data_IF_170342457885
#
_entry.id   IF_170342457885
#
_cell.length_a   1.000
_cell.length_b   1.000
_cell.length_c   1.000
_cell.angle_alpha   90.00
_cell.angle_beta   90.00
_cell.angle_gamma   90.00
#
_symmetry.space_group_name_H-M   'P 1'
#
loop_
_entity.id
_entity.type
_entity.pdbx_description
1 polymer ?
#
# COMPACT_ATOMS: atom_id res chain seq x y z
N UNK A 1 -2.43 -2.53 -35.10
CA UNK A 1 -2.88 -3.41 -34.19
C UNK A 1 -1.68 -3.82 -33.25
N UNK A 2 -1.65 -2.76 -31.53
CA UNK A 2 -1.07 -3.27 -30.77
C UNK A 2 -1.10 -4.76 -30.41
N UNK A 3 0.06 -5.50 -30.59
CA UNK A 3 -0.08 -7.25 -30.43
C UNK A 3 -0.86 -7.15 -28.91
N UNK A 4 -1.21 -8.55 -28.60
CA UNK A 4 -1.67 -8.70 -27.83
C UNK A 4 -1.06 -9.34 -26.37
N UNK A 5 0.03 -10.18 -27.00
CA UNK A 5 1.25 -10.15 -26.28
C UNK A 5 2.22 -9.12 -25.84
N UNK A 6 2.26 -7.86 -26.34
CA UNK A 6 2.82 -6.99 -25.69
C UNK A 6 2.21 -6.41 -24.02
N UNK A 7 0.79 -6.70 -23.98
CA UNK A 7 0.63 -6.76 -22.93
C UNK A 7 0.85 -7.50 -21.48
N UNK A 8 1.20 -9.15 -22.25
CA UNK A 8 1.82 -9.93 -21.35
C UNK A 8 2.91 -9.28 -20.29
N UNK A 9 2.69 -8.99 -19.23
CA UNK A 9 3.52 -8.64 -18.02
C UNK A 9 3.77 -9.68 -17.65
N UNK A 10 5.38 -9.59 -17.57
CA UNK A 10 6.22 -10.70 -18.24
C UNK A 10 6.13 -11.30 -16.35
N UNK A 11 5.75 -12.31 -16.09
CA UNK A 11 5.59 -13.27 -15.13
C UNK A 11 7.19 -13.22 -14.47
N UNK A 12 7.45 -12.23 -14.13
CA UNK A 12 8.94 -12.07 -13.71
C UNK A 12 9.12 -13.35 -12.34
N UNK A 13 9.57 -13.90 -11.51
CA UNK A 13 9.44 -14.55 -9.80
C UNK A 13 9.48 -13.11 -8.95
N UNK A 14 8.99 -13.49 -7.76
CA UNK A 14 8.76 -12.31 -6.88
C UNK A 14 9.88 -11.59 -6.82
N UNK A 15 10.72 -12.06 -7.04
CA UNK A 15 12.47 -11.18 -6.42
C UNK A 15 12.51 -10.42 -7.71
N UNK A 16 11.99 -10.25 -8.72
CA UNK A 16 11.82 -8.99 -9.38
C UNK A 16 10.70 -8.35 -9.98
N UNK A 17 9.60 -8.84 -8.90
CA UNK A 17 8.35 -7.81 -8.61
C UNK A 17 8.87 -6.84 -8.61
N UNK A 18 8.65 -5.32 -9.37
CA UNK A 18 9.07 -4.10 -9.25
C UNK A 18 8.00 -3.87 -7.59
N UNK A 19 8.85 -3.51 -6.64
CA UNK A 19 8.30 -3.31 -5.02
C UNK A 19 7.31 -1.78 -5.25
N UNK A 20 5.97 -1.98 -5.28
CA UNK A 20 5.52 -0.86 -6.06
C UNK A 20 5.58 0.43 -5.03
N UNK A 21 5.56 0.94 -6.06
CA UNK A 21 6.03 2.26 -5.73
C UNK A 21 5.02 3.09 -4.45
N UNK A 22 6.02 3.24 -3.23
CA UNK A 22 5.54 3.29 -1.58
C UNK A 22 4.18 4.77 -2.55
N UNK A 23 2.93 5.23 -3.04
CA UNK A 23 2.57 6.31 -2.95
C UNK A 23 1.73 6.88 -1.61
N UNK A 24 1.58 8.48 -1.95
CA UNK A 24 1.35 8.86 -0.82
C UNK A 24 -0.55 8.15 -0.29
N UNK A 25 -1.29 8.11 -1.54
CA UNK A 25 -2.51 6.92 -0.96
C UNK A 25 -2.01 6.00 -0.08
N UNK A 26 -1.17 5.23 -0.89
CA UNK A 26 -0.71 4.10 0.40
C UNK A 26 0.04 4.40 1.83
N UNK A 27 0.52 5.02 1.95
CA UNK A 27 0.99 5.84 3.22
C UNK A 27 -0.27 6.88 4.41
N UNK A 28 -1.42 7.23 3.04
CA UNK A 28 -2.79 7.50 3.87
C UNK A 28 -3.66 6.43 4.60
N UNK A 29 -3.49 5.58 4.03
CA UNK A 29 -4.62 3.92 3.99
C UNK A 29 -3.40 3.35 5.28
N UNK A 30 -2.24 3.62 5.37
CA UNK A 30 -1.79 2.96 6.48
C UNK A 30 -2.04 3.39 7.71
N UNK A 31 -1.38 4.77 7.64
CA UNK A 31 -1.83 6.18 8.98
C UNK A 31 -3.30 5.80 9.27
N UNK A 32 -4.03 6.22 8.37
CA UNK A 32 -6.08 5.62 8.65
C UNK A 32 -6.30 4.08 9.34
N UNK A 33 -5.32 3.43 9.10
CA UNK A 33 -5.26 2.19 9.84
C UNK A 33 -4.91 1.85 10.87
N UNK A 34 -4.56 2.73 11.28
CA UNK A 34 -3.33 2.69 12.73
C UNK A 34 -4.42 3.65 13.62
N UNK A 35 -4.97 4.40 13.03
CA UNK A 35 -5.92 5.71 13.92
C UNK A 35 -7.42 4.70 13.90
N UNK A 36 -7.46 4.04 13.29
CA UNK A 36 -8.73 3.13 13.70
C UNK A 36 -8.44 2.08 14.16
N UNK A 37 -7.20 1.52 14.13
CA UNK A 37 -6.43 0.21 15.35
C UNK A 37 -6.86 0.98 16.91
N UNK A 38 -5.66 2.09 17.01
CA UNK A 38 -5.90 2.89 17.96
C UNK A 38 -6.93 3.14 18.59
N UNK A 39 -8.09 3.70 17.84
CA UNK A 39 -9.56 3.86 17.97
C UNK A 39 -10.09 2.52 18.95
N UNK A 40 -10.07 1.56 18.22
CA UNK A 40 -10.46 0.37 18.74
C UNK A 40 -9.66 0.23 19.74
N UNK A 41 -8.83 -0.11 20.22
CA UNK A 41 -8.07 -0.49 21.23
C UNK A 41 -8.71 0.58 22.91
N UNK A 42 -8.56 1.54 21.88
CA UNK A 42 -9.02 2.76 23.50
C UNK A 42 -10.22 2.81 24.10
N UNK A 43 -11.24 2.03 22.96
CA UNK A 43 -12.00 1.34 22.92
C UNK A 43 -12.66 0.55 23.97
N UNK A 44 -12.06 -0.53 23.89
CA UNK A 44 -11.80 -1.46 24.40
C UNK A 44 -11.33 -1.33 25.76
N UNK A 45 -10.12 -0.77 26.20
CA UNK A 45 -9.15 -0.42 26.66
C UNK A 45 -10.49 0.05 28.12
N UNK A 46 -11.32 1.07 27.81
CA UNK A 46 -12.38 1.77 28.45
C UNK A 46 -13.30 0.41 29.11
N UNK A 47 -14.00 -0.55 28.20
CA UNK A 47 -14.65 -1.41 28.10
C UNK A 47 -14.45 -2.54 29.53
N UNK A 48 -13.21 -2.01 29.71
CA UNK A 48 -12.55 -3.24 30.66
C UNK A 48 -12.53 -4.96 30.03
N UNK A 49 -11.84 -5.67 31.13
CA UNK A 49 -11.63 -7.23 30.32
C UNK A 49 -13.11 -7.55 30.37
N UNK A 50 -13.56 -8.20 29.71
CA UNK A 50 -14.76 -8.82 28.68
C UNK A 50 -15.65 -9.77 29.86
N UNK A 51 -16.06 -9.15 30.95
CA UNK A 51 -17.28 -9.13 32.02
C UNK A 51 -18.43 -8.81 31.31
N UNK A 52 -19.23 -9.58 31.00
CA UNK A 52 -20.98 -9.63 30.76
C UNK A 52 -21.16 -8.48 31.51
N UNK A 53 -21.06 -7.15 30.70
CA UNK A 53 -21.38 -5.96 31.19
C UNK A 53 -23.02 -5.91 30.98
N UNK A 54 -23.95 -6.00 32.23
CA UNK A 54 -25.99 -6.22 32.26
C UNK A 54 -25.91 -4.90 31.76
N UNK A 55 -25.00 -3.89 32.25
CA UNK A 55 -25.51 -2.35 32.03
C UNK A 55 -25.48 -2.22 30.39
N UNK A 56 -24.22 -3.00 29.70
CA UNK A 56 -24.57 -2.59 28.07
C UNK A 56 -25.67 -3.68 27.38
N UNK A 57 -26.29 -4.84 28.07
CA UNK A 57 -27.19 -5.58 27.55
C UNK A 57 -28.34 -4.99 28.34
N UNK A 58 -28.78 -4.24 28.81
CA UNK A 58 -29.87 -3.28 29.12
C UNK A 58 -30.29 -2.48 27.91
N UNK A 59 -29.04 -1.28 28.30
CA UNK A 59 -28.90 -0.40 27.11
C UNK A 59 -29.32 -0.98 25.41
N UNK A 60 -29.05 -2.01 25.43
CA UNK A 60 -29.10 -2.70 24.23
C UNK A 60 -30.30 -3.20 23.80
N UNK A 61 -31.51 -3.58 24.38
CA UNK A 61 -33.01 -3.63 25.50
C UNK A 61 -33.48 -2.14 24.49
N UNK A 62 -33.02 -1.02 25.16
CA UNK A 62 -33.90 0.36 24.92
C UNK A 62 -33.73 0.47 23.08
N UNK A 63 -35.10 0.48 22.74
CA UNK A 63 -35.42 0.41 21.20
C UNK A 63 -34.64 1.70 20.34
N UNK A 64 -33.87 3.10 21.10
CA UNK A 64 -33.48 3.79 20.57
C UNK A 64 -31.99 3.90 21.19
N UNK A 65 -30.85 3.15 19.93
CA UNK A 65 -29.49 3.62 20.40
C UNK A 65 -29.30 4.97 20.76
N UNK A 66 -28.93 5.59 22.05
CA UNK A 66 -28.48 6.47 21.84
C UNK A 66 -27.08 6.92 21.37
N UNK A 67 -26.94 7.41 19.67
CA UNK A 67 -25.65 7.70 19.12
C UNK A 67 -24.65 8.43 20.12
N UNK A 68 -24.32 7.82 21.11
CA UNK A 68 -23.46 8.57 22.10
C UNK A 68 -21.97 8.10 20.53
N UNK A 69 -21.72 9.48 19.60
CA UNK A 69 -20.31 9.82 19.17
C UNK A 69 -19.37 9.96 20.50
N UNK A 70 -19.16 9.50 21.12
CA UNK A 70 -18.10 9.16 22.19
C UNK A 70 -16.60 9.10 22.09
N UNK A 71 -16.09 10.52 22.19
CA UNK A 71 -14.28 10.03 21.48
C UNK A 71 -14.18 9.61 22.82
N UNK A 72 -13.19 8.47 22.57
CA UNK A 72 -12.47 7.36 23.76
C UNK A 72 -12.08 8.05 24.12
N UNK A 73 -11.47 7.93 25.78
CA UNK A 73 -10.46 8.64 26.64
C UNK A 73 -8.94 8.46 25.42
N UNK A 74 -8.09 9.45 25.63
CA UNK A 74 -7.01 9.28 25.26
C UNK A 74 -6.61 8.45 26.89
N UNK A 75 -4.90 6.95 26.29
CA UNK A 75 -4.40 6.76 27.09
C UNK A 75 -3.47 6.70 27.13
N UNK A 76 -3.18 7.56 28.01
CA UNK A 76 -1.60 8.12 27.90
C UNK A 76 -0.18 7.20 27.94
N UNK A 77 -0.30 6.42 28.24
CA UNK A 77 0.51 4.98 27.46
C UNK A 77 0.26 4.38 25.83
N UNK A 78 -0.71 4.20 25.62
CA UNK A 78 -1.39 3.17 24.24
C UNK A 78 -1.21 4.78 23.31
N UNK A 79 -1.38 6.22 23.59
CA UNK A 79 -0.78 7.34 23.06
C UNK A 79 0.61 7.61 22.46
N UNK A 80 1.42 7.27 23.70
CA UNK A 80 2.98 7.18 23.60
C UNK A 80 3.15 6.33 22.85
N UNK A 81 2.82 5.00 22.41
CA UNK A 81 2.93 4.16 22.05
C UNK A 81 2.65 4.13 20.33
N UNK A 82 1.49 4.97 20.12
CA UNK A 82 0.58 5.02 18.68
C UNK A 82 1.48 6.34 17.82
N UNK A 83 1.92 7.14 19.11
CA UNK A 83 2.73 8.80 18.26
C UNK A 83 4.18 7.80 17.99
N UNK A 84 4.61 6.84 18.72
CA UNK A 84 6.38 7.16 18.19
C UNK A 84 6.09 5.57 17.02
N UNK A 85 4.86 5.02 16.95
CA UNK A 85 4.27 4.11 15.76
C UNK A 85 4.64 5.29 14.29
N UNK A 86 3.60 6.06 14.59
CA UNK A 86 3.44 7.12 13.43
C UNK A 86 4.62 8.14 13.19
N UNK A 87 5.90 7.88 14.15
CA UNK A 87 6.80 9.28 13.37
C UNK A 87 7.93 7.76 13.06
N UNK A 88 8.14 6.59 13.82
CA UNK A 88 8.31 5.76 12.19
C UNK A 88 7.90 4.90 11.23
N UNK A 89 6.46 5.21 10.69
CA UNK A 89 6.16 4.95 9.72
C UNK A 89 6.19 6.06 8.72
N UNK A 90 6.51 7.66 9.12
CA UNK A 90 6.89 8.61 8.75
C UNK A 90 8.15 8.72 8.00
N UNK A 91 9.09 8.16 9.05
CA UNK A 91 10.71 8.11 8.58
C UNK A 91 10.14 7.06 7.50
N UNK A 92 10.23 5.91 7.58
CA UNK A 92 10.08 4.87 6.92
C UNK A 92 9.01 5.17 5.17
N UNK A 93 8.56 5.71 5.20
CA UNK A 93 8.13 6.64 3.99
C UNK A 93 9.09 7.68 3.04
N UNK A 94 9.76 8.92 4.06
CA UNK A 94 10.26 9.65 3.63
C UNK A 94 11.85 8.89 3.00
N UNK A 95 12.37 7.85 3.96
CA UNK A 95 13.79 6.92 3.26
C UNK A 95 12.54 6.47 2.10
N UNK A 96 11.85 5.54 1.68
CA UNK A 96 11.16 5.07 0.88
C UNK A 96 10.97 5.86 -0.58
N UNK A 97 10.26 7.11 0.00
CA UNK A 97 10.26 7.87 -1.16
C UNK A 97 11.41 8.49 -1.57
N UNK A 98 12.42 8.42 -0.78
CA UNK A 98 14.00 9.75 -1.00
C UNK A 98 14.42 7.98 -1.93
N UNK A 99 14.24 6.87 -1.96
CA UNK A 99 15.31 6.02 -2.21
C UNK A 99 14.54 5.91 -3.86
N UNK A 100 15.15 6.13 -4.94
CA UNK A 100 15.04 6.53 -6.41
C UNK A 100 15.29 4.74 -6.57
N UNK A 101 14.57 4.37 -7.17
CA UNK A 101 14.13 3.20 -7.79
C UNK A 101 15.81 2.39 -8.13
N UNK A 102 15.47 1.78 -6.86
CA UNK A 102 16.80 0.72 -6.77
C UNK A 102 16.46 -0.65 -8.26
N UNK A 103 17.28 -0.65 -8.95
CA UNK A 103 16.81 -1.80 -9.91
C UNK A 103 17.48 -2.89 -9.78
N UNK A 104 17.07 -4.44 -9.30
CA UNK A 104 18.05 -5.38 -8.46
C UNK A 104 18.67 -5.45 -10.00
N UNK A 105 18.83 -5.21 -11.23
CA UNK A 105 19.12 -5.81 -11.98
C UNK A 105 20.86 -5.94 -11.67
N UNK A 106 21.19 -7.04 -12.08
CA UNK A 106 23.07 -6.88 -11.82
C UNK A 106 23.67 -6.16 -12.90
N UNK A 107 25.09 -5.68 -12.29
CA UNK A 107 25.80 -4.87 -13.74
C UNK A 107 25.49 -5.07 -15.22
N UNK A 108 25.74 -6.88 -15.35
CA UNK A 108 25.47 -7.44 -16.52
C UNK A 108 24.53 -7.25 -17.68
N UNK A 109 22.95 -7.53 -16.19
CA UNK A 109 21.13 -7.27 -17.03
C UNK A 109 21.45 -5.94 -17.05
N UNK A 110 21.84 -5.09 -16.82
CA UNK A 110 21.60 -3.21 -16.70
C UNK A 110 22.60 -3.05 -18.23
N UNK A 111 23.33 -3.85 -18.42
CA UNK A 111 24.24 -3.29 -19.14
C UNK A 111 23.83 -4.18 -20.46
N UNK A 112 22.81 -5.61 -20.30
CA UNK A 112 22.22 -5.91 -21.84
C UNK A 112 20.95 -5.05 -21.93
N UNK A 113 20.11 -4.29 -21.15
CA UNK A 113 19.01 -3.61 -21.16
C UNK A 113 19.38 -2.25 -21.49
N UNK A 114 20.46 -1.65 -21.62
CA UNK A 114 21.22 -0.22 -21.90
C UNK A 114 21.41 -0.89 -23.56
N UNK A 115 22.23 -2.09 -23.89
CA UNK A 115 22.25 -2.66 -25.11
C UNK A 115 20.69 -2.27 -25.91
N UNK A 116 19.98 -3.10 -25.57
CA UNK A 116 18.92 -3.16 -26.26
C UNK A 116 18.01 -2.23 -26.64
N UNK A 117 18.18 -0.68 -25.55
CA UNK A 117 17.79 0.36 -25.52
C UNK A 117 17.81 0.89 -26.85
N UNK A 118 18.93 1.15 -27.20
CA UNK A 118 19.83 1.83 -27.84
C UNK A 118 19.48 0.77 -29.45
N UNK A 119 19.49 -0.36 -29.83
CA UNK A 119 19.21 -1.11 -30.72
C UNK A 119 17.92 -0.77 -31.41
N UNK A 120 17.13 -0.78 -29.92
CA UNK A 120 15.62 -0.05 -30.28
C UNK A 120 15.35 0.87 -31.45
N UNK A 121 16.13 2.08 -30.90
CA UNK A 121 16.44 3.35 -31.80
C UNK A 121 16.75 3.51 -32.74
N UNK A 122 17.89 2.58 -33.36
CA UNK A 122 18.02 1.95 -34.80
C UNK A 122 17.19 0.99 -35.23
N UNK A 123 16.31 0.17 -34.71
CA UNK A 123 15.30 -0.69 -35.67
C UNK A 123 14.36 0.22 -35.74
N UNK A 124 14.67 0.73 -37.58
CA UNK A 124 13.50 1.06 -38.35
C UNK A 124 12.28 0.28 -38.95
N UNK A 125 11.53 0.14 -37.82
CA UNK A 125 10.52 -1.31 -38.33
C UNK A 125 9.62 -0.97 -39.65
N UNK A 126 10.16 -1.33 -41.10
CA UNK A 126 9.42 -1.10 -42.10
C UNK A 126 8.08 -1.48 -42.37
N UNK A 127 7.11 -1.66 -42.14
CA UNK A 127 5.61 -2.32 -42.50
C UNK A 127 5.86 -2.86 -43.57
N UNK A 128 6.31 -3.60 -44.24
CA UNK A 128 5.80 -3.62 -45.62
C UNK A 128 4.66 -4.04 -45.67
N UNK A 129 3.91 -3.39 -46.43
CA UNK A 129 1.77 -3.91 -46.59
C UNK A 129 2.26 -4.89 -47.92
N UNK A 130 2.17 -6.09 -47.49
CA UNK A 130 2.03 -7.20 -48.46
C UNK A 130 0.63 -6.92 -48.83
N UNK A 131 -0.14 -6.39 -50.09
CA UNK A 131 -1.39 -6.46 -50.55
C UNK A 131 -0.97 -7.43 -51.79
N UNK A 132 -2.01 -9.02 -51.12
CA UNK A 132 -1.73 -10.11 -51.79
C UNK A 132 -2.22 -9.79 -53.09
N UNK A 133 -1.61 -9.62 -54.40
CA UNK A 133 -2.45 -9.48 -55.78
C UNK A 133 -2.15 -10.79 -56.00
N UNK A 134 -3.10 -11.59 -56.87
CA UNK A 134 -3.13 -12.72 -57.72
C UNK A 134 -4.38 -13.38 -57.31
#
# INVERSE_FOLDING_TARGET
MIDKDMKALPNLDPSFAVAGLVTEKTFDAVLCGVHMFAYQLSWQHQKGPTALDKVSTLVSSIPLPKSHIGLPKPVPDLETKINALEVDLIRIYQEASRTKFKSNLTSQELRGLRKLKDTRKTLRITVCDKTVHS
#
